data_IF_116019265442
#
_entry.id   IF_116019265442
#
_cell.length_a   1.000
_cell.length_b   1.000
_cell.length_c   1.000
_cell.angle_alpha   90.00
_cell.angle_beta   90.00
_cell.angle_gamma   90.00
#
_symmetry.space_group_name_H-M   'P 1'
#
loop_
_entity.id
_entity.type
_entity.pdbx_description
1 polymer ?
#
# COMPACT_ATOMS: atom_id res chain seq x y z
N UNK A 1 10.65 -25.96 -1.27
CA UNK A 1 9.88 -24.66 -0.71
C UNK A 1 9.74 -23.77 -1.38
N UNK A 2 9.12 -22.29 -1.76
CA UNK A 2 9.22 -21.71 -2.77
C UNK A 2 10.74 -21.02 -2.81
N UNK A 3 11.41 -20.51 -1.71
CA UNK A 3 13.25 -20.23 -1.68
C UNK A 3 13.88 -20.95 -2.42
N UNK A 4 13.57 -22.58 -2.55
CA UNK A 4 14.83 -23.38 -2.71
C UNK A 4 14.84 -24.08 -4.52
N UNK A 5 14.09 -23.45 -4.94
CA UNK A 5 13.38 -24.16 -6.44
C UNK A 5 13.68 -22.43 -7.17
N UNK A 6 15.08 -22.98 -8.22
CA UNK A 6 15.83 -22.10 -9.09
C UNK A 6 14.66 -20.89 -9.85
N UNK A 7 13.20 -21.33 -10.28
CA UNK A 7 12.76 -20.78 -10.82
C UNK A 7 11.72 -19.83 -9.91
N UNK A 8 11.70 -19.63 -9.04
CA UNK A 8 10.89 -19.57 -7.69
C UNK A 8 11.73 -18.69 -6.75
N UNK A 9 12.82 -18.58 -6.60
CA UNK A 9 13.92 -18.28 -5.17
C UNK A 9 14.17 -16.60 -5.39
N UNK A 10 14.17 -15.89 -6.46
CA UNK A 10 13.90 -14.85 -6.74
C UNK A 10 12.49 -14.23 -6.50
N UNK A 11 11.41 -14.73 -6.45
CA UNK A 11 10.30 -14.02 -5.75
C UNK A 11 10.01 -13.48 -4.16
N UNK A 12 9.35 -12.53 -3.79
CA UNK A 12 9.32 -11.83 -2.62
C UNK A 12 7.94 -12.22 -1.88
N UNK A 13 7.48 -12.56 -1.05
CA UNK A 13 6.34 -13.19 -0.37
C UNK A 13 6.11 -12.37 0.89
N UNK A 14 5.30 -11.04 0.54
CA UNK A 14 4.12 -10.66 1.14
C UNK A 14 3.21 -10.72 2.23
N UNK A 15 2.89 -11.01 3.30
CA UNK A 15 2.06 -11.10 4.05
C UNK A 15 1.07 -9.76 4.87
N UNK A 16 0.15 -10.52 5.77
CA UNK A 16 -0.83 -9.50 6.10
C UNK A 16 -1.83 -8.94 5.13
N UNK A 17 -1.59 -8.26 3.52
CA UNK A 17 -2.27 -8.06 3.29
C UNK A 17 -3.79 -7.75 3.59
N UNK A 18 -4.01 -7.01 4.65
CA UNK A 18 -5.16 -6.31 5.07
C UNK A 18 -4.95 -5.08 5.79
N UNK A 19 -5.47 -4.31 6.42
CA UNK A 19 -5.33 -2.92 6.95
C UNK A 19 -4.72 -3.17 8.09
N UNK A 20 -4.10 -1.58 8.23
CA UNK A 20 -3.25 -1.46 9.05
C UNK A 20 -3.18 -1.03 10.43
N UNK A 21 -4.37 -1.45 10.76
CA UNK A 21 -4.83 -1.63 11.83
C UNK A 21 -4.45 -3.01 13.04
N UNK A 22 -3.98 -3.88 11.83
CA UNK A 22 -3.57 -4.96 12.79
C UNK A 22 -1.69 -4.32 12.85
N UNK A 23 -1.52 -3.71 12.14
CA UNK A 23 0.15 -3.35 12.91
C UNK A 23 0.64 -2.40 13.90
N UNK A 24 1.55 -2.72 14.98
CA UNK A 24 2.59 -3.47 14.44
C UNK A 24 2.60 -4.92 14.85
N UNK A 25 1.85 -5.11 15.73
CA UNK A 25 1.43 -6.58 16.35
C UNK A 25 1.17 -7.46 15.58
N UNK A 26 0.60 -7.37 14.52
CA UNK A 26 1.15 -8.94 13.09
C UNK A 26 2.82 -8.91 12.77
N UNK A 27 3.22 -7.85 12.33
CA UNK A 27 4.27 -7.42 11.99
C UNK A 27 5.59 -8.36 13.16
N UNK A 28 5.35 -7.69 14.65
CA UNK A 28 6.45 -8.48 15.40
C UNK A 28 5.86 -9.89 15.63
N UNK A 29 4.99 -10.29 15.54
CA UNK A 29 4.14 -11.73 15.52
C UNK A 29 5.22 -12.30 14.81
N UNK A 30 5.06 -12.23 13.45
CA UNK A 30 5.66 -12.70 12.09
C UNK A 30 7.07 -12.87 12.17
N UNK A 31 7.90 -11.46 12.29
CA UNK A 31 8.82 -11.12 12.32
C UNK A 31 10.09 -11.80 13.21
N UNK A 32 9.40 -11.92 14.39
CA UNK A 32 9.91 -12.28 15.83
C UNK A 32 10.24 -13.57 15.95
N UNK A 33 9.38 -14.58 14.87
CA UNK A 33 9.67 -15.98 14.69
C UNK A 33 10.75 -16.08 13.84
N UNK A 34 11.90 -16.69 14.24
CA UNK A 34 12.62 -17.07 12.85
C UNK A 34 12.23 -17.83 11.69
N UNK A 35 11.74 -18.78 12.39
CA UNK A 35 11.35 -19.78 11.26
C UNK A 35 10.27 -19.07 10.16
N UNK A 36 9.28 -18.59 10.85
CA UNK A 36 8.67 -17.96 9.71
C UNK A 36 8.92 -16.22 9.42
N UNK A 37 10.03 -15.62 9.96
CA UNK A 37 10.40 -14.42 9.20
C UNK A 37 11.29 -14.48 7.84
N UNK A 38 12.05 -15.88 7.69
CA UNK A 38 12.66 -16.34 6.43
C UNK A 38 11.85 -16.47 5.35
N UNK A 39 10.34 -16.45 5.55
CA UNK A 39 9.08 -17.04 4.29
C UNK A 39 8.46 -15.43 3.88
N UNK A 40 8.56 -14.64 4.43
CA UNK A 40 8.26 -13.62 4.54
C UNK A 40 8.88 -12.29 4.06
N UNK A 41 8.78 -11.56 2.97
CA UNK A 41 9.80 -10.58 2.86
C UNK A 41 9.35 -9.49 3.12
N UNK A 42 8.41 -9.13 3.27
CA UNK A 42 7.59 -7.41 2.92
C UNK A 42 5.94 -7.78 4.01
N UNK A 43 5.07 -6.77 3.75
CA UNK A 43 3.99 -6.16 4.48
C UNK A 43 3.15 -5.95 3.34
N UNK A 44 2.18 -6.26 3.20
CA UNK A 44 0.94 -5.95 2.12
C UNK A 44 -0.11 -4.86 3.22
N UNK A 45 -0.28 -3.47 2.87
CA UNK A 45 -1.35 -3.11 3.66
C UNK A 45 -2.71 -2.34 2.80
N UNK A 46 -4.09 -2.66 3.11
CA UNK A 46 -5.21 -1.99 2.64
C UNK A 46 -5.81 -0.54 2.96
N UNK A 47 -5.94 0.80 2.78
CA UNK A 47 -6.89 1.49 3.10
C UNK A 47 -7.82 1.84 4.00
N UNK A 48 -9.06 0.70 3.86
CA UNK A 48 -10.22 0.81 4.11
C UNK A 48 -10.65 1.23 5.43
N UNK A 49 -9.75 0.97 6.31
CA UNK A 49 -10.37 1.09 7.67
C UNK A 49 -9.13 1.92 8.34
N UNK A 50 -8.59 2.67 7.48
CA UNK A 50 -7.39 4.34 8.11
C UNK A 50 -8.20 5.08 9.05
N UNK A 51 -9.40 5.16 9.10
CA UNK A 51 -9.87 5.93 10.03
C UNK A 51 -9.66 5.55 11.06
N UNK A 52 -9.44 4.49 11.33
CA UNK A 52 -9.64 3.55 13.10
C UNK A 52 -8.30 3.19 13.18
N UNK A 53 -7.02 3.78 12.74
CA UNK A 53 -5.90 3.44 13.28
C UNK A 53 -4.55 4.60 12.46
N UNK A 54 -3.69 5.36 13.20
CA UNK A 54 -3.03 6.53 12.67
C UNK A 54 -2.02 6.41 11.89
N UNK A 55 -1.67 6.81 10.51
CA UNK A 55 -0.61 6.48 10.05
C UNK A 55 0.53 6.16 10.39
N UNK A 56 0.86 6.54 11.63
CA UNK A 56 2.29 6.44 12.34
C UNK A 56 2.18 5.10 12.58
N UNK A 57 1.55 4.40 12.88
CA UNK A 57 1.65 3.34 12.87
C UNK A 57 2.95 2.40 11.67
N UNK A 58 2.30 2.80 10.41
CA UNK A 58 3.34 2.04 9.47
C UNK A 58 4.90 2.31 9.79
N UNK A 59 4.90 3.88 10.14
CA UNK A 59 6.96 3.97 10.44
C UNK A 59 7.24 3.55 11.73
N UNK A 60 6.10 3.32 12.50
CA UNK A 60 6.23 2.22 13.93
C UNK A 60 6.71 0.64 13.87
N UNK A 61 6.42 0.46 12.52
CA UNK A 61 6.38 -0.85 12.39
C UNK A 61 7.75 -1.39 11.38
N UNK A 62 8.46 0.13 10.24
CA UNK A 62 8.92 0.21 9.40
C UNK A 62 10.53 0.19 10.57
N UNK A 63 10.00 0.96 11.75
CA UNK A 63 11.47 1.19 12.84
C UNK A 63 11.59 -0.13 13.13
N UNK A 64 10.78 -1.11 13.59
CA UNK A 64 10.69 -2.11 14.84
C UNK A 64 11.78 -3.29 13.62
N UNK A 65 10.86 -3.47 12.14
CA UNK A 65 11.25 -4.20 11.03
C UNK A 65 11.66 -3.95 10.10
N UNK A 66 13.26 -2.63 10.12
CA UNK A 66 13.76 -2.27 9.15
C UNK A 66 14.17 -2.87 7.78
N UNK A 67 13.94 -3.90 7.90
CA UNK A 67 14.59 -5.28 6.65
C UNK A 67 13.40 -5.25 6.06
N UNK A 68 12.35 -5.16 6.66
CA UNK A 68 11.30 -5.77 5.83
C UNK A 68 10.43 -4.32 4.92
N UNK A 69 9.99 -4.44 3.54
CA UNK A 69 9.74 -3.42 3.24
C UNK A 69 8.31 -3.52 3.34
N UNK A 70 7.32 -2.49 2.99
CA UNK A 70 5.87 -2.20 3.28
C UNK A 70 5.41 -1.78 1.74
N UNK A 71 4.35 -2.54 1.65
CA UNK A 71 3.85 -2.29 0.04
C UNK A 71 1.91 -1.74 0.77
N UNK A 72 1.64 -0.53 0.22
CA UNK A 72 0.21 -0.26 0.03
C UNK A 72 -0.41 -1.56 -1.57
N UNK A 73 -0.75 -2.13 -0.89
CA UNK A 73 -1.75 -3.13 -2.22
C UNK A 73 -2.83 -3.04 -2.63
N UNK A 74 -3.73 -2.42 -1.85
CA UNK A 74 -5.27 -2.28 -2.06
C UNK A 74 -5.69 -0.88 -1.46
N UNK A 75 -6.17 -0.13 -2.64
CA UNK A 75 -6.96 1.33 -1.73
C UNK A 75 -8.36 1.33 -3.21
N UNK A 76 -9.76 1.68 -2.43
CA UNK A 76 -10.87 1.83 -3.27
C UNK A 76 -11.42 2.51 -2.52
N UNK A 77 -11.98 3.35 -3.32
CA UNK A 77 -13.12 4.73 -2.76
C UNK A 77 -14.52 4.23 -3.24
N UNK A 78 -15.28 4.10 -2.61
CA UNK A 78 -16.72 3.60 -2.89
C UNK A 78 -16.40 2.41 -2.73
N UNK A 79 -15.77 1.73 -1.86
CA UNK A 79 -15.94 0.38 -1.31
C UNK A 79 -16.82 -0.03 -0.23
N UNK A 80 -17.44 1.37 0.65
CA UNK A 80 -17.79 1.64 1.90
C UNK A 80 -19.46 2.03 1.34
N UNK A 81 -19.98 3.09 2.01
CA UNK A 81 -21.69 3.35 2.16
C UNK A 81 -22.28 3.21 0.53
N UNK A 82 -21.55 3.94 -0.68
CA UNK A 82 -21.61 4.34 -1.54
C UNK A 82 -21.00 3.50 -2.28
N UNK A 83 -21.19 2.65 -2.67
CA UNK A 83 -20.86 1.63 -4.22
C UNK A 83 -21.28 2.17 -5.42
N UNK A 84 -19.87 1.57 -6.00
CA UNK A 84 -19.48 1.83 -7.09
C UNK A 84 -18.64 3.04 -7.90
N UNK A 85 -18.97 3.65 -9.11
CA UNK A 85 -17.98 4.91 -9.82
C UNK A 85 -19.01 5.79 -9.37
N UNK A 86 -18.68 6.90 -9.49
CA UNK A 86 -19.31 8.59 -9.46
C UNK A 86 -18.49 9.11 -10.42
N UNK A 87 -19.04 9.45 -11.47
CA UNK A 87 -17.83 10.29 -12.69
C UNK A 87 -18.07 11.90 -12.49
N UNK A 88 -16.52 12.52 -12.38
CA UNK A 88 -16.81 13.75 -12.16
C UNK A 88 -16.48 13.82 -10.76
N UNK A 89 -16.35 12.89 -9.52
CA UNK A 89 -16.12 13.14 -8.09
C UNK A 89 -14.80 13.42 -7.48
N UNK A 90 -14.60 14.65 -7.60
CA UNK A 90 -13.51 15.33 -7.27
C UNK A 90 -13.20 14.83 -5.61
N UNK A 91 -14.28 14.56 -5.13
CA UNK A 91 -13.62 14.69 -3.52
C UNK A 91 -12.74 13.38 -3.33
N UNK A 92 -13.02 11.76 -4.16
CA UNK A 92 -12.89 10.99 -4.37
C UNK A 92 -11.28 10.86 -5.09
N UNK A 93 -10.73 11.37 -5.60
CA UNK A 93 -9.49 11.77 -5.80
C UNK A 93 -8.78 12.38 -5.20
N UNK A 94 -9.00 13.53 -4.49
CA UNK A 94 -8.50 13.88 -3.16
C UNK A 94 -8.35 12.76 -2.26
N UNK A 95 -8.92 12.08 -1.85
CA UNK A 95 -8.91 11.01 -0.79
C UNK A 95 -7.69 10.04 -1.71
N UNK A 96 -7.76 9.77 -2.37
CA UNK A 96 -6.89 9.09 -3.59
C UNK A 96 -5.43 9.29 -3.16
N UNK A 97 -5.50 11.32 -3.40
CA UNK A 97 -3.99 12.14 -3.36
C UNK A 97 -3.36 12.06 -2.03
N UNK A 98 -4.43 12.42 -1.11
CA UNK A 98 -4.40 12.22 0.09
C UNK A 98 -3.46 10.58 0.75
N UNK A 99 -4.09 10.15 0.96
CA UNK A 99 -3.29 8.41 1.10
C UNK A 99 -2.33 8.21 0.66
N UNK A 100 -1.85 8.57 -0.81
CA UNK A 100 -1.02 8.52 -1.46
C UNK A 100 0.39 9.53 -1.01
N UNK A 101 0.14 10.46 -0.75
CA UNK A 101 0.90 11.71 0.27
C UNK A 101 1.54 10.91 1.83
N UNK A 102 0.20 10.71 2.43
CA UNK A 102 0.92 10.18 3.60
C UNK A 102 1.46 8.65 3.51
N UNK A 103 0.96 7.76 2.45
CA UNK A 103 1.80 6.53 2.78
C UNK A 103 3.13 6.76 2.17
N UNK A 104 3.12 8.08 1.30
CA UNK A 104 4.95 8.47 0.74
C UNK A 104 5.53 8.79 1.71
N UNK A 105 5.23 9.67 2.65
CA UNK A 105 5.82 10.50 3.52
C UNK A 105 6.35 9.56 5.02
N UNK A 106 5.45 8.09 4.96
CA UNK A 106 6.14 7.53 5.56
C UNK A 106 7.33 6.26 4.94
N UNK A 107 7.40 6.11 3.78
CA UNK A 107 8.21 5.67 3.39
C UNK A 107 7.57 4.25 2.63
N UNK A 108 6.63 4.03 2.42
CA UNK A 108 5.71 2.87 2.03
C UNK A 108 5.80 3.05 0.42
N UNK A 109 6.05 1.90 -0.23
CA UNK A 109 5.76 1.49 -1.40
C UNK A 109 4.30 1.85 -1.73
N UNK A 110 3.97 2.40 -2.95
CA UNK A 110 2.33 2.75 -3.44
C UNK A 110 2.04 1.66 -4.87
N UNK A 111 1.33 1.28 -4.47
CA UNK A 111 0.68 0.38 -5.74
C UNK A 111 -0.92 0.36 -5.59
N UNK A 112 -1.62 1.34 -6.14
CA UNK A 112 -3.28 1.18 -5.83
C UNK A 112 -3.91 0.51 -6.72
N UNK A 113 -4.68 -0.37 -5.98
CA UNK A 113 -5.67 -1.42 -7.24
C UNK A 113 -6.95 -1.22 -6.30
N UNK A 114 -7.39 -1.05 -6.71
CA UNK A 114 -9.32 -0.65 -6.46
C UNK A 114 -10.24 -2.43 -7.31
N UNK A 115 -10.44 -2.94 -6.37
CA UNK A 115 -11.14 -4.02 -7.02
C UNK A 115 -13.10 -3.89 -7.46
N UNK A 116 -12.99 -3.17 -9.09
CA UNK A 116 -14.20 -3.50 -9.30
C UNK A 116 -14.63 -1.77 -10.73
N UNK A 117 -13.40 -1.71 -10.95
CA UNK A 117 -13.01 -0.62 -11.87
C UNK A 117 -13.31 -1.21 -13.28
N UNK A 118 -14.16 -1.97 -13.46
CA UNK A 118 -14.80 -2.18 -15.11
C UNK A 118 -14.81 -1.03 -15.74
N UNK A 119 -14.07 0.04 -15.79
CA UNK A 119 -13.96 1.13 -16.51
C UNK A 119 -13.47 0.03 -17.92
N UNK A 120 -14.25 0.49 -19.30
CA UNK A 120 -13.69 0.24 -20.62
C UNK A 120 -12.86 0.11 -20.81
N UNK A 121 -11.60 0.73 -20.27
CA UNK A 121 -10.27 0.85 -20.25
C UNK A 121 -9.32 0.98 -19.19
N UNK A 122 -8.91 0.17 -19.18
CA UNK A 122 -7.49 -0.32 -18.06
C UNK A 122 -6.38 1.31 -17.87
N UNK A 123 -6.34 2.01 -18.62
CA UNK A 123 -5.63 3.21 -19.35
C UNK A 123 -5.89 4.32 -17.81
N UNK A 124 -6.83 4.48 -17.74
CA UNK A 124 -7.04 5.76 -16.91
C UNK A 124 -6.76 5.38 -15.72
N UNK A 125 -6.91 4.93 -14.92
CA UNK A 125 -6.42 4.73 -13.61
C UNK A 125 -4.61 4.70 -13.68
N UNK A 126 -4.00 4.32 -14.58
CA UNK A 126 -2.72 4.22 -14.45
C UNK A 126 -2.34 5.56 -15.13
N UNK A 127 -3.24 6.50 -15.64
CA UNK A 127 -2.74 7.86 -16.21
C UNK A 127 -3.35 8.67 -15.05
N UNK A 128 -4.36 8.55 -13.94
CA UNK A 128 -3.87 9.24 -12.85
C UNK A 128 -3.10 9.21 -12.03
N UNK A 129 -2.67 7.55 -11.85
CA UNK A 129 -1.07 7.18 -11.03
C UNK A 129 -0.14 8.08 -11.31
N UNK A 130 0.30 7.85 -12.91
CA UNK A 130 1.20 8.91 -13.45
C UNK A 130 0.78 10.28 -13.08
N UNK A 131 -0.05 11.13 -13.22
CA UNK A 131 -0.09 12.11 -13.68
C UNK A 131 0.14 12.54 -11.93
N UNK A 132 -0.43 11.85 -11.02
CA UNK A 132 -0.06 11.93 -9.25
C UNK A 132 1.57 11.71 -8.97
N UNK A 133 1.66 10.71 -9.48
CA UNK A 133 3.59 10.31 -9.39
C UNK A 133 4.38 11.37 -10.15
N UNK A 134 3.89 12.33 -10.95
CA UNK A 134 4.70 12.85 -12.27
C UNK A 134 4.51 14.09 -11.38
N UNK A 135 3.48 14.54 -10.37
CA UNK A 135 3.03 16.09 -9.69
C UNK A 135 4.32 15.62 -8.05
N UNK A 136 3.87 14.87 -7.68
CA UNK A 136 4.93 14.18 -6.29
C UNK A 136 6.24 14.20 -6.57
N UNK A 137 7.16 13.79 -7.78
CA UNK A 137 8.31 13.94 -8.05
C UNK A 137 8.60 15.24 -8.33
N UNK A 138 7.87 16.18 -8.83
CA UNK A 138 8.06 17.41 -8.97
C UNK A 138 8.09 18.51 -7.97
N UNK A 139 7.56 18.23 -6.85
CA UNK A 139 7.44 18.14 -5.44
C UNK A 139 9.05 17.72 -4.14
N UNK A 140 9.45 17.23 -5.08
CA UNK A 140 10.75 16.36 -4.22
C UNK A 140 11.96 17.44 -5.02
N UNK A 141 11.86 17.68 -6.22
CA UNK A 141 13.07 18.48 -7.12
C UNK A 141 12.54 19.87 -5.96
N UNK A 142 11.88 20.38 -5.68
CA UNK A 142 12.10 22.17 -5.17
C UNK A 142 12.72 21.92 -3.97
N UNK A 143 13.49 21.22 -3.59
CA UNK A 143 13.71 20.82 -1.92
C UNK A 143 15.36 20.44 -2.16
N UNK A 144 16.00 20.36 -3.06
CA UNK A 144 17.56 20.36 -3.35
C UNK A 144 18.67 21.37 -3.86
#
# INVERSE_FOLDING_TARGET
>A
MLKGNDVTKNLKVMGLDDNRLFLPGWADKIFNDVEAAQYVDGIGVHWYLNFLTPPSVLATTHKRHPTKFILATEACTGSAVVHGPILGDWYRGEEYAADIITVMIHNIIVLIKCKGLRVRDATDTYTIQRSILSQANQAFHISG
#
